data_IF_592153479255
#
_entry.id   IF_592153479255
#
_cell.length_a   1.000
_cell.length_b   1.000
_cell.length_c   1.000
_cell.angle_alpha   90.00
_cell.angle_beta   90.00
_cell.angle_gamma   90.00
#
_symmetry.space_group_name_H-M   'P 1'
#
loop_
_entity.id
_entity.type
_entity.pdbx_description
1 polymer ?
#
# COMPACT_ATOMS: atom_id res chain seq x y z
N UNK A 1 1.69 -3.87 -11.41
CA UNK A 1 0.47 -3.97 -10.86
C UNK A 1 0.66 -4.17 -9.34
N UNK A 2 -0.43 -4.31 -8.83
CA UNK A 2 -0.15 -4.78 -7.30
C UNK A 2 -0.14 -6.71 -7.50
N UNK A 3 0.48 -7.31 -6.74
CA UNK A 3 1.09 -8.50 -6.66
C UNK A 3 0.31 -9.40 -5.40
N UNK A 4 -0.30 -10.35 -5.30
CA UNK A 4 -0.87 -11.66 -4.62
C UNK A 4 -0.17 -12.90 -4.71
N UNK A 5 0.25 -13.59 -3.82
CA UNK A 5 0.95 -14.86 -4.29
C UNK A 5 0.36 -15.46 -3.21
N UNK A 6 -0.39 -16.33 -3.73
CA UNK A 6 -1.68 -17.37 -2.89
C UNK A 6 -0.60 -18.72 -2.96
N UNK A 7 -0.72 -19.32 -2.04
CA UNK A 7 0.09 -20.57 -1.32
C UNK A 7 -1.55 -21.73 -0.72
N UNK A 8 -1.63 -22.68 -1.50
CA UNK A 8 -2.73 -24.13 -1.16
C UNK A 8 -1.62 -24.77 -0.74
N UNK A 9 -1.78 -25.30 0.52
CA UNK A 9 -1.60 -26.40 0.73
C UNK A 9 -2.53 -27.43 1.08
N UNK A 10 -2.27 -28.78 1.00
CA UNK A 10 -3.47 -29.73 1.03
C UNK A 10 -2.94 -31.47 0.90
N UNK A 11 -3.86 -32.48 0.69
CA UNK A 11 -3.43 -33.95 0.17
C UNK A 11 -2.88 -33.72 -0.90
N UNK A 12 -1.85 -34.57 -1.18
CA UNK A 12 -1.60 -34.87 -3.10
C UNK A 12 -2.94 -35.48 -3.51
N UNK A 13 -4.47 -36.25 -3.56
CA UNK A 13 -5.11 -36.41 -3.58
C UNK A 13 -5.98 -35.26 -4.64
N UNK A 14 -5.72 -34.40 -4.16
CA UNK A 14 -6.26 -33.21 -4.30
C UNK A 14 -5.47 -32.30 -5.74
N UNK A 15 -4.34 -32.47 -6.33
CA UNK A 15 -3.47 -31.67 -6.52
C UNK A 15 -4.16 -31.09 -8.36
N UNK A 16 -4.48 -32.00 -9.25
CA UNK A 16 -4.53 -31.75 -10.56
C UNK A 16 -5.68 -31.03 -10.23
N UNK A 17 -6.43 -31.03 -9.71
CA UNK A 17 -8.25 -30.13 -9.55
C UNK A 17 -7.85 -28.66 -9.02
N UNK A 18 -6.24 -28.36 -8.20
CA UNK A 18 -5.86 -27.21 -7.38
C UNK A 18 -5.03 -27.09 -8.33
N UNK A 19 -4.26 -28.05 -9.55
CA UNK A 19 -3.94 -26.70 -10.55
C UNK A 19 -4.65 -26.81 -11.60
N UNK A 20 -5.23 -27.17 -11.58
CA UNK A 20 -6.45 -26.74 -12.99
C UNK A 20 -7.08 -25.52 -12.51
N UNK A 21 -7.88 -25.15 -11.05
CA UNK A 21 -8.25 -24.16 -10.62
C UNK A 21 -7.75 -22.80 -10.92
N UNK A 22 -5.92 -23.23 -10.22
CA UNK A 22 -5.30 -22.18 -10.44
C UNK A 22 -4.61 -21.40 -11.81
N UNK A 23 -4.86 -22.75 -12.84
CA UNK A 23 -4.65 -22.43 -14.15
C UNK A 23 -5.83 -21.25 -14.80
N UNK A 24 -6.70 -21.75 -14.46
CA UNK A 24 -8.21 -21.40 -14.97
C UNK A 24 -8.33 -19.48 -15.00
N UNK A 25 -7.53 -19.17 -13.99
CA UNK A 25 -7.01 -17.80 -13.45
C UNK A 25 -6.30 -16.86 -14.09
N UNK A 26 -5.54 -17.69 -14.86
CA UNK A 26 -4.32 -17.03 -15.75
C UNK A 26 -3.38 -16.18 -14.77
N UNK A 27 -2.64 -17.27 -14.01
CA UNK A 27 -1.31 -17.06 -12.85
C UNK A 27 -0.29 -16.20 -13.77
N UNK A 28 0.51 -15.34 -13.04
CA UNK A 28 1.42 -14.56 -13.78
C UNK A 28 3.08 -15.69 -13.83
N UNK A 29 2.79 -15.99 -12.65
CA UNK A 29 3.74 -17.81 -12.64
C UNK A 29 2.69 -19.07 -11.53
N UNK A 30 2.89 -19.94 -11.96
CA UNK A 30 2.59 -20.89 -11.05
C UNK A 30 3.26 -22.28 -10.82
N UNK A 31 3.61 -22.55 -9.64
CA UNK A 31 4.27 -23.99 -9.45
C UNK A 31 4.17 -24.34 -8.06
N UNK A 32 3.84 -25.94 -8.25
CA UNK A 32 3.57 -26.90 -7.73
C UNK A 32 5.02 -28.22 -6.95
N UNK A 33 4.84 -28.01 -5.73
CA UNK A 33 6.00 -28.52 -5.00
C UNK A 33 5.28 -29.82 -3.80
N UNK A 34 5.06 -31.02 -4.23
CA UNK A 34 4.60 -31.98 -3.53
C UNK A 34 5.42 -32.70 -2.56
N UNK A 35 5.81 -32.96 -1.56
CA UNK A 35 5.98 -33.70 -0.92
C UNK A 35 5.23 -35.64 -0.66
N UNK A 36 5.83 -36.52 -0.01
CA UNK A 36 5.19 -37.57 -0.07
C UNK A 36 3.58 -37.85 0.70
N UNK A 37 3.53 -36.98 1.54
CA UNK A 37 1.92 -37.17 2.07
C UNK A 37 1.12 -35.16 1.81
N UNK A 38 1.77 -34.36 1.68
CA UNK A 38 1.37 -32.99 1.27
C UNK A 38 1.60 -32.12 -0.38
N UNK A 39 1.30 -31.46 -0.80
CA UNK A 39 1.30 -31.05 -1.83
C UNK A 39 0.48 -29.15 -1.41
N UNK A 40 1.82 -28.25 -1.64
CA UNK A 40 2.13 -26.81 -1.95
C UNK A 40 1.68 -26.57 -3.52
N UNK A 41 0.56 -26.30 -3.79
CA UNK A 41 0.12 -24.96 -5.09
C UNK A 41 0.49 -23.48 -4.36
N UNK A 42 1.44 -23.11 -5.03
CA UNK A 42 2.03 -21.76 -4.95
C UNK A 42 1.80 -20.79 -6.53
N UNK A 43 1.26 -19.94 -6.04
CA UNK A 43 0.77 -18.75 -7.46
C UNK A 43 1.11 -17.76 -7.33
N UNK A 44 1.34 -16.33 -8.50
CA UNK A 44 1.61 -14.97 -8.44
C UNK A 44 0.33 -14.67 -9.41
N UNK A 45 -0.61 -13.97 -8.80
CA UNK A 45 -1.40 -13.07 -9.53
C UNK A 45 -1.38 -11.79 -9.31
N UNK A 46 -1.68 -10.94 -10.56
CA UNK A 46 -2.38 -9.48 -10.42
C UNK A 46 -3.17 -9.21 -9.17
N UNK A 47 -3.42 -8.03 -8.21
CA UNK A 47 -4.73 -8.38 -7.54
C UNK A 47 -6.23 -7.99 -7.82
N UNK A 48 -6.22 -7.92 -8.93
CA UNK A 48 -7.59 -8.26 -9.67
C UNK A 48 -8.36 -9.19 -10.25
N UNK A 49 -7.12 -10.69 -10.07
CA UNK A 49 -7.75 -11.53 -10.48
C UNK A 49 -7.62 -12.79 -9.10
N UNK A 50 -7.76 -12.32 -7.90
CA UNK A 50 -7.42 -12.88 -6.72
C UNK A 50 -9.01 -13.45 -6.31
N UNK A 51 -9.73 -12.52 -6.37
CA UNK A 51 -11.50 -12.87 -6.03
C UNK A 51 -12.22 -13.61 -6.43
N UNK A 52 -11.95 -13.92 -8.21
CA UNK A 52 -12.63 -15.29 -8.78
C UNK A 52 -12.40 -16.72 -8.37
N UNK A 53 -10.70 -16.60 -8.08
CA UNK A 53 -10.07 -17.57 -7.47
C UNK A 53 -10.45 -18.39 -6.03
N UNK A 54 -10.86 -17.19 -5.43
CA UNK A 54 -11.48 -17.44 -3.78
C UNK A 54 -12.58 -17.84 -3.74
N UNK A 55 -13.55 -17.21 -4.71
CA UNK A 55 -14.77 -18.04 -4.74
C UNK A 55 -14.68 -19.44 -4.95
N UNK A 56 -13.74 -19.55 -6.42
CA UNK A 56 -13.59 -20.89 -6.80
C UNK A 56 -13.13 -21.88 -5.58
N UNK A 57 -12.23 -21.44 -4.69
CA UNK A 57 -11.38 -21.76 -3.71
C UNK A 57 -12.65 -22.23 -2.87
N UNK A 58 -13.45 -21.39 -2.43
CA UNK A 58 -14.95 -21.42 -1.31
C UNK A 58 -15.87 -22.64 -1.85
N UNK A 59 -15.95 -22.45 -3.07
CA UNK A 59 -16.93 -23.52 -3.57
C UNK A 59 -15.95 -24.98 -3.38
N UNK A 60 -14.90 -25.40 -3.62
CA UNK A 60 -13.86 -26.53 -3.70
C UNK A 60 -14.01 -26.96 -1.93
N UNK A 61 -13.53 -25.79 -1.21
CA UNK A 61 -13.39 -26.16 -0.06
C UNK A 61 -14.65 -26.58 1.06
N UNK A 62 -15.86 -26.14 0.38
CA UNK A 62 -16.75 -26.50 0.82
C UNK A 62 -17.27 -28.09 0.66
N UNK A 63 -16.86 -28.69 -0.40
CA UNK A 63 -17.01 -30.29 -1.23
C UNK A 63 -16.03 -30.85 -0.44
N UNK A 64 -14.78 -30.51 0.13
CA UNK A 64 -13.99 -31.54 0.65
C UNK A 64 -13.69 -31.11 1.97
N UNK A 65 -14.42 -30.82 3.11
CA UNK A 65 -14.21 -30.49 4.46
C UNK A 65 -13.39 -31.30 5.53
N UNK A 66 -13.28 -32.34 5.01
CA UNK A 66 -12.41 -33.46 5.46
C UNK A 66 -10.86 -33.34 4.77
N UNK A 67 -10.26 -32.63 4.31
CA UNK A 67 -9.31 -32.66 3.81
C UNK A 67 -8.63 -31.22 4.67
N UNK A 68 -7.26 -31.12 5.02
CA UNK A 68 -6.53 -30.63 6.10
C UNK A 68 -5.86 -29.24 4.60
N UNK A 69 -6.93 -28.36 4.25
CA UNK A 69 -6.36 -27.86 3.23
C UNK A 69 -6.57 -26.23 3.51
N UNK A 70 -5.15 -25.89 3.65
CA UNK A 70 -4.76 -24.37 4.16
C UNK A 70 -4.71 -23.80 2.54
N UNK A 71 -5.15 -22.42 3.11
CA UNK A 71 -5.17 -21.46 1.84
C UNK A 71 -4.53 -20.06 2.33
N UNK A 72 -3.15 -19.57 1.85
CA UNK A 72 -2.48 -18.21 2.49
C UNK A 72 -2.54 -17.82 1.30
N UNK A 73 -2.98 -15.84 1.51
CA UNK A 73 -3.05 -15.27 0.66
C UNK A 73 -1.84 -13.82 1.09
N UNK A 74 -0.77 -13.85 0.44
CA UNK A 74 0.41 -12.98 0.79
C UNK A 74 0.67 -11.56 -0.22
N UNK A 75 0.82 -10.64 -0.19
CA UNK A 75 0.69 -9.01 -0.64
C UNK A 75 2.45 -9.69 -0.70
N UNK A 76 2.34 -9.26 -2.24
CA UNK A 76 3.84 -9.54 -2.78
C UNK A 76 4.52 -8.09 -3.17
N UNK A 77 5.41 -7.80 -2.01
CA UNK A 77 5.90 -6.30 -1.71
C UNK A 77 7.10 -6.68 -3.00
N UNK A 78 7.40 -7.17 -3.15
CA UNK A 78 8.84 -6.86 -4.60
C UNK A 78 8.76 -8.01 -5.04
N UNK A 79 9.19 -8.56 -6.71
CA UNK A 79 9.52 -9.68 -7.45
C UNK A 79 10.77 -9.36 -8.07
N UNK A 80 11.38 -9.63 -8.38
CA UNK A 80 12.43 -10.09 -9.70
C UNK A 80 12.36 -11.52 -10.80
N UNK A 81 12.76 -11.31 -11.81
CA UNK A 81 12.81 -10.09 -12.81
C UNK A 81 11.40 -9.59 -12.68
N UNK A 82 11.59 -7.92 -12.32
CA UNK A 82 10.75 -6.75 -12.10
C UNK A 82 9.82 -7.28 -13.61
N UNK A 83 8.71 -7.82 -12.96
CA UNK A 83 7.65 -7.91 -14.31
C UNK A 83 7.77 -6.75 -14.91
N UNK A 84 7.30 -6.49 -16.85
CA UNK A 84 7.74 -5.62 -17.29
C UNK A 84 6.34 -4.75 -17.07
N UNK A 85 6.33 -3.93 -16.66
CA UNK A 85 5.52 -2.33 -16.97
C UNK A 85 6.57 -1.96 -18.40
N UNK A 86 6.00 -1.49 -19.64
CA UNK A 86 6.47 -1.61 -20.70
C UNK A 86 7.59 -0.48 -20.59
N UNK A 87 9.16 -0.62 -20.18
CA UNK A 87 11.02 -0.62 -20.51
C UNK A 87 10.72 -0.09 -18.91
N UNK A 88 11.69 -0.91 -18.42
CA UNK A 88 13.36 -0.40 -18.18
C UNK A 88 14.44 -1.50 -17.44
N UNK A 89 15.43 -1.27 -17.68
CA UNK A 89 16.70 -2.84 -17.14
C UNK A 89 18.22 -1.89 -16.49
N UNK A 90 18.35 -2.55 -15.70
CA UNK A 90 19.91 -3.27 -15.53
C UNK A 90 20.14 -4.06 -14.06
N UNK A 91 21.05 -4.35 -14.10
CA UNK A 91 21.68 -5.65 -13.23
C UNK A 91 22.12 -4.52 -11.88
N UNK A 92 22.81 -4.80 -11.03
CA UNK A 92 23.12 -6.09 -10.82
C UNK A 92 23.76 -6.37 -8.93
N UNK A 93 24.39 -7.36 -8.88
CA UNK A 93 24.88 -7.82 -7.13
C UNK A 93 25.37 -6.98 -6.36
N UNK A 94 25.53 -7.03 -4.95
CA UNK A 94 24.99 -8.43 -4.14
C UNK A 94 25.86 -8.46 -2.75
N UNK A 95 25.59 -7.90 -1.72
CA UNK A 95 26.02 -8.64 -0.64
C UNK A 95 25.05 -8.63 0.50
N UNK A 96 25.43 -9.43 1.37
CA UNK A 96 24.06 -9.53 2.58
C UNK A 96 24.87 -9.07 4.22
N UNK A 97 24.39 -8.55 5.03
CA UNK A 97 23.03 -8.09 5.17
C UNK A 97 23.33 -6.25 5.98
N UNK A 98 22.55 -5.49 7.15
CA UNK A 98 22.18 -6.56 8.07
C UNK A 98 20.22 -6.65 7.72
N UNK A 99 19.51 -6.55 8.61
CA UNK A 99 18.11 -6.17 8.57
C UNK A 99 17.55 -5.10 7.66
N UNK A 100 17.83 -4.94 5.95
CA UNK A 100 17.86 -3.77 5.48
C UNK A 100 16.32 -4.19 4.70
N UNK A 101 15.37 -3.29 5.37
CA UNK A 101 14.62 -3.08 4.15
C UNK A 101 14.80 -2.94 2.92
N UNK A 102 14.29 -3.59 1.92
CA UNK A 102 15.18 -3.13 0.60
C UNK A 102 15.28 -1.53 0.03
N UNK A 103 15.55 -1.11 -0.73
CA UNK A 103 15.91 0.00 -1.26
C UNK A 103 14.21 0.28 -1.81
N UNK A 104 14.54 -0.09 -2.42
CA UNK A 104 12.85 -0.70 -3.67
C UNK A 104 11.98 -0.41 -2.91
N UNK A 105 12.13 -0.87 -1.61
CA UNK A 105 10.43 -1.48 -1.02
C UNK A 105 9.96 -0.25 0.42
N UNK A 106 11.30 0.66 0.60
CA UNK A 106 11.24 2.05 1.13
C UNK A 106 10.93 2.86 -0.21
N UNK A 107 11.35 3.26 -1.43
CA UNK A 107 11.08 3.69 -2.41
C UNK A 107 9.78 3.91 -2.81
N UNK A 108 8.99 2.38 -3.09
CA UNK A 108 7.95 2.45 -3.39
C UNK A 108 6.72 2.75 -2.62
N UNK A 109 7.12 2.68 -0.82
CA UNK A 109 6.01 2.72 0.29
C UNK A 109 5.93 4.42 0.49
N UNK A 110 6.91 4.96 0.43
CA UNK A 110 7.52 6.47 0.66
C UNK A 110 7.12 7.18 -0.75
N UNK A 111 7.03 7.02 -1.69
CA UNK A 111 6.70 7.66 -3.21
C UNK A 111 5.25 7.63 -3.46
N UNK A 112 4.29 6.63 -2.59
CA UNK A 112 3.02 6.63 -2.52
C UNK A 112 2.01 7.41 -1.45
N UNK A 113 3.37 7.64 -0.72
CA UNK A 113 3.29 9.26 0.67
C UNK A 113 3.53 10.26 -0.10
N UNK A 114 4.34 10.58 -1.50
CA UNK A 114 3.96 11.87 -1.83
C UNK A 114 2.77 12.06 -2.78
N UNK A 115 1.92 10.92 -3.18
CA UNK A 115 0.67 11.19 -3.93
C UNK A 115 -0.15 12.35 -3.32
N UNK A 116 -0.51 13.25 -4.38
CA UNK A 116 -1.52 14.09 -3.62
C UNK A 116 -3.07 13.46 -3.71
N UNK A 117 -3.18 12.78 -2.65
CA UNK A 117 -4.38 11.93 -3.33
C UNK A 117 -5.86 13.00 -2.53
N UNK A 118 -6.92 12.70 -2.81
CA UNK A 118 -8.22 13.36 -2.25
C UNK A 118 -8.34 13.30 -0.86
N UNK A 119 -8.32 11.73 -0.12
CA UNK A 119 -7.75 11.34 1.06
C UNK A 119 -7.11 12.43 2.36
N UNK A 120 -5.88 13.38 1.07
CA UNK A 120 -4.63 14.38 2.04
C UNK A 120 -5.11 15.30 1.87
N UNK A 121 -5.96 15.94 1.13
CA UNK A 121 -6.76 17.31 0.99
C UNK A 121 -7.77 17.38 1.96
N UNK A 122 -8.66 16.18 1.93
CA UNK A 122 -9.79 16.37 2.77
C UNK A 122 -9.35 16.05 4.40
N UNK A 123 -8.41 15.39 4.70
CA UNK A 123 -8.07 15.36 5.96
C UNK A 123 -7.14 16.84 7.10
N UNK A 124 -6.79 16.96 5.68
CA UNK A 124 -6.03 18.61 6.09
C UNK A 124 -7.01 19.39 6.11
N UNK A 125 -8.34 19.47 5.66
CA UNK A 125 -9.35 20.33 5.42
C UNK A 125 -9.73 19.70 7.22
N UNK A 126 -9.92 18.48 7.37
CA UNK A 126 -10.51 18.33 8.93
C UNK A 126 -9.54 18.56 9.85
N UNK A 127 -8.50 18.65 9.40
CA UNK A 127 -7.79 19.36 10.59
C UNK A 127 -7.45 20.77 10.89
N UNK A 128 -7.76 21.12 10.08
CA UNK A 128 -7.81 22.91 10.16
C UNK A 128 -9.22 23.34 10.60
N UNK A 129 -10.02 22.38 10.35
CA UNK A 129 -11.86 22.70 11.35
C UNK A 129 -11.24 22.47 12.62
N UNK A 130 -10.70 21.33 13.07
CA UNK A 130 -10.32 20.61 14.53
C UNK A 130 -9.57 21.34 15.46
N UNK A 131 -8.53 22.70 14.34
CA UNK A 131 -7.67 23.58 14.68
C UNK A 131 -8.37 24.60 15.27
N UNK A 132 -9.34 24.93 14.38
CA UNK A 132 -10.17 26.25 14.47
C UNK A 132 -10.85 25.91 16.00
N UNK A 133 -11.87 24.88 16.04
CA UNK A 133 -12.38 24.93 17.27
C UNK A 133 -11.26 24.75 18.35
N UNK A 134 -10.13 23.70 18.18
CA UNK A 134 -9.85 23.91 19.54
C UNK A 134 -9.05 24.84 20.28
N UNK A 135 -8.75 26.41 18.89
CA UNK A 135 -8.43 27.50 19.47
C UNK A 135 -9.67 28.45 19.79
N UNK A 136 -10.78 28.27 19.56
CA UNK A 136 -12.06 28.71 19.84
C UNK A 136 -12.31 28.37 21.48
N UNK A 137 -12.28 27.02 21.75
CA UNK A 137 -12.38 26.60 23.08
C UNK A 137 -11.38 27.01 23.94
N UNK A 138 -9.93 27.25 23.24
CA UNK A 138 -8.87 27.61 24.09
C UNK A 138 -8.16 26.15 24.80
N UNK A 139 -8.18 25.37 23.81
CA UNK A 139 -8.07 23.96 24.38
C UNK A 139 -6.91 23.36 23.26
N UNK A 140 -5.77 23.72 24.22
CA UNK A 140 -4.79 23.34 23.38
C UNK A 140 -4.10 21.89 22.97
N UNK A 141 -4.70 21.09 24.03
CA UNK A 141 -5.40 19.48 23.94
C UNK A 141 -5.93 19.19 22.48
N UNK A 142 -6.88 20.01 21.99
CA UNK A 142 -7.81 19.90 20.54
C UNK A 142 -6.68 20.54 19.82
N UNK A 143 -5.92 21.44 20.03
CA UNK A 143 -5.18 21.52 18.81
C UNK A 143 -3.85 21.17 18.50
N UNK A 144 -3.13 20.16 19.56
CA UNK A 144 -2.21 19.36 19.49
C UNK A 144 -3.26 18.07 18.85
N UNK A 145 -4.53 18.05 18.90
CA UNK A 145 -5.03 16.55 18.26
C UNK A 145 -5.15 16.95 16.65
N UNK A 146 -5.40 18.37 16.40
CA UNK A 146 -5.31 18.37 14.95
C UNK A 146 -3.82 17.95 14.03
N UNK A 147 -3.20 18.22 14.85
CA UNK A 147 -1.76 17.59 14.75
C UNK A 147 -1.63 16.48 14.14
N UNK A 148 -1.97 15.73 14.82
CA UNK A 148 -1.74 14.17 14.53
C UNK A 148 -2.79 13.68 13.39
N UNK A 149 -4.05 14.60 13.09
CA UNK A 149 -4.81 14.23 12.13
C UNK A 149 -4.53 14.50 10.74
N UNK A 150 -3.56 15.19 10.63
CA UNK A 150 -2.47 16.26 9.26
C UNK A 150 -1.65 15.07 8.51
N UNK A 151 -2.28 14.48 7.75
CA UNK A 151 -0.49 13.45 7.30
C UNK A 151 0.14 13.83 6.16
N UNK A 152 0.76 15.13 7.12
CA UNK A 152 2.06 16.15 6.51
C UNK A 152 3.26 15.29 6.37
N UNK A 153 3.28 14.09 7.23
CA UNK A 153 4.74 13.18 7.01
C UNK A 153 5.24 12.50 5.71
N UNK A 154 4.15 12.53 5.35
CA UNK A 154 4.26 11.54 3.75
C UNK A 154 5.61 12.42 3.15
N UNK A 155 4.72 13.56 2.36
CA UNK A 155 5.74 14.38 1.55
C UNK A 155 7.20 14.77 1.93
N UNK A 156 6.78 14.98 3.65
CA UNK A 156 8.27 15.33 3.87
C UNK A 156 9.13 14.52 3.94
N UNK A 157 8.82 13.18 4.26
CA UNK A 157 9.62 12.04 4.27
C UNK A 157 9.66 11.70 3.24
N UNK A 158 9.01 11.68 2.08
CA UNK A 158 9.52 11.55 0.15
C UNK A 158 10.68 12.86 0.61
N UNK A 159 10.32 14.04 0.36
CA UNK A 159 11.22 14.75 0.18
C UNK A 159 13.18 14.62 1.02
N UNK A 160 13.00 14.25 2.29
CA UNK A 160 13.72 13.87 2.80
C UNK A 160 15.04 12.49 1.60
N UNK A 161 14.02 11.48 1.48
CA UNK A 161 14.01 10.30 0.92
C UNK A 161 15.03 10.88 -0.48
N UNK A 162 13.83 11.75 -1.44
CA UNK A 162 14.94 12.10 -2.55
C UNK A 162 16.01 12.78 -2.26
N UNK A 163 16.40 13.40 -1.36
CA UNK A 163 17.43 14.43 -1.24
C UNK A 163 18.56 13.55 -1.00
N UNK A 164 17.88 12.38 -0.34
CA UNK A 164 19.54 11.33 0.22
C UNK A 164 19.90 10.91 -1.25
N UNK A 165 19.22 10.37 -2.18
CA UNK A 165 18.69 9.59 -3.30
C UNK A 165 19.55 9.77 -4.34
N UNK A 166 19.52 11.63 -4.39
CA UNK A 166 19.79 12.17 -5.68
C UNK A 166 18.29 12.55 -6.69
N UNK A 167 17.39 11.85 -6.19
CA UNK A 167 15.97 11.68 -6.86
C UNK A 167 15.42 13.15 -7.44
N UNK A 168 15.93 13.81 -8.15
CA UNK A 168 15.29 15.03 -8.64
C UNK A 168 13.58 14.97 -8.93
N UNK A 169 13.16 13.96 -9.53
CA UNK A 169 11.83 13.85 -9.95
C UNK A 169 10.69 14.04 -8.45
N UNK A 170 11.16 12.69 -7.89
CA UNK A 170 10.40 12.68 -6.40
C UNK A 170 10.35 13.77 -5.63
N UNK A 171 12.09 14.70 -5.50
CA UNK A 171 11.85 15.97 -4.82
C UNK A 171 10.86 16.65 -4.64
N UNK A 172 11.29 16.90 -6.46
CA UNK A 172 9.95 18.43 -6.99
C UNK A 172 8.43 17.83 -6.74
N UNK A 173 7.89 16.37 -6.61
CA UNK A 173 7.30 15.41 -6.70
C UNK A 173 6.34 15.87 -5.12
N UNK A 174 7.47 15.65 -4.14
CA UNK A 174 6.98 15.69 -2.86
C UNK A 174 6.97 16.97 -2.26
N UNK A 175 7.58 17.73 -2.88
CA UNK A 175 7.70 19.54 -2.74
C UNK A 175 6.14 19.92 -3.05
N UNK A 176 5.77 19.87 -3.99
CA UNK A 176 4.16 20.14 -4.85
C UNK A 176 3.16 19.91 -3.88
N UNK A 177 3.83 18.58 -3.33
CA UNK A 177 2.37 18.20 -2.37
C UNK A 177 2.34 18.76 -1.36
N UNK A 178 3.90 18.85 -0.72
CA UNK A 178 3.90 19.67 0.61
C UNK A 178 2.98 21.28 0.40
N UNK A 179 3.27 21.72 -0.90
CA UNK A 179 2.76 23.20 -1.33
C UNK A 179 1.31 22.95 -1.31
N UNK A 180 0.98 22.02 -2.01
CA UNK A 180 -0.53 22.12 -2.31
C UNK A 180 -1.42 22.04 -0.87
N UNK A 181 -0.73 20.83 -0.20
CA UNK A 181 -1.08 20.56 1.71
C UNK A 181 -1.17 22.13 1.90
N UNK A 182 -0.02 22.92 2.18
CA UNK A 182 0.25 23.82 2.88
C UNK A 182 -1.28 25.15 2.48
N UNK A 183 -1.19 25.01 1.15
CA UNK A 183 -1.94 25.73 0.38
C UNK A 183 -3.45 25.65 0.32
N UNK A 184 -4.00 24.86 0.71
CA UNK A 184 -5.03 23.86 1.21
C UNK A 184 -5.71 24.34 2.59
N UNK A 185 -4.69 24.18 3.99
CA UNK A 185 -4.51 24.65 4.62
C UNK A 185 -4.76 25.81 5.36
N UNK A 186 -4.25 27.24 4.52
CA UNK A 186 -3.97 28.18 4.83
C UNK A 186 -5.78 28.81 3.51
N UNK A 187 -6.11 28.24 3.01
CA UNK A 187 -7.41 28.86 2.43
C UNK A 187 -8.15 27.99 3.24
N UNK A 188 -8.63 27.09 3.64
CA UNK A 188 -9.57 26.82 4.70
C UNK A 188 -9.38 27.40 5.98
N UNK A 189 -8.74 27.38 6.48
CA UNK A 189 -8.50 28.38 7.47
C UNK A 189 -9.01 29.90 7.29
N UNK A 190 -8.68 30.68 6.37
CA UNK A 190 -9.53 31.97 5.71
C UNK A 190 -10.32 31.76 5.70
N UNK A 191 -11.15 31.09 5.13
CA UNK A 191 -12.72 30.58 4.77
C UNK A 191 -13.17 30.32 6.20
N UNK A 192 -12.58 29.83 6.94
CA UNK A 192 -13.06 29.31 8.74
C UNK A 192 -13.51 31.10 8.93
N UNK A 193 -12.14 31.04 9.21
CA UNK A 193 -12.35 32.92 9.34
C UNK A 193 -12.73 33.65 9.11
N UNK A 194 -13.21 34.11 7.68
CA UNK A 194 -13.96 34.84 7.14
C UNK A 194 -15.94 34.40 7.38
N UNK A 195 -16.23 33.02 8.00
CA UNK A 195 -17.06 32.92 8.40
C UNK A 195 -18.05 33.00 9.48
N UNK A 196 -16.49 32.79 10.59
CA UNK A 196 -16.40 33.08 11.89
C UNK A 196 -17.22 34.62 12.43
N UNK A 197 -17.84 35.24 13.12
CA UNK A 197 -17.96 36.12 13.84
C UNK A 197 -16.87 36.40 14.48
N UNK A 198 -16.58 37.70 14.09
CA UNK A 198 -15.16 38.75 14.82
C UNK A 198 -14.91 37.75 16.12
N UNK A 199 -13.90 37.16 16.60
CA UNK A 199 -13.66 37.13 18.54
C UNK A 199 -13.30 38.63 18.83
N UNK A 200 -13.82 39.48 19.61
CA UNK A 200 -13.50 40.38 20.16
C UNK A 200 -12.46 39.40 21.32
N UNK A 201 -11.58 40.85 21.73
CA UNK A 201 -10.38 40.18 22.97
C UNK A 201 -10.45 40.58 24.17
#
# INVERSE_FOLDING_TARGET
>A
MALRRIEILGPVAHREHLEQLVRACDPVSSWTQCDAESCEVRALFESGRVEPLMSDLESFLSLHKDAAIQVAVLDVKAILPRLPKAEETKNDDGTRLPKRISRDELSTEISKGADFGTIYVVTVVLSTIVAAIGLLRNSPATVIGAMVIAPLMGPNVALALATNLGDGELARRALRTSMIGLATAIASAALIALFLPPIDP
#
